data_IF_279117472009
#
_entry.id   IF_279117472009
#
_cell.length_a   1.000
_cell.length_b   1.000
_cell.length_c   1.000
_cell.angle_alpha   90.00
_cell.angle_beta   90.00
_cell.angle_gamma   90.00
#
_symmetry.space_group_name_H-M   'P 1'
#
loop_
_entity.id
_entity.type
_entity.pdbx_description
1 polymer ?
#
# COMPACT_ATOMS: atom_id res chain seq x y z
N UNK A 1 73.31 -19.84 58.25
CA UNK A 1 72.81 -21.18 58.91
C UNK A 1 71.53 -20.98 59.16
N UNK A 2 70.61 -21.82 59.11
CA UNK A 2 69.27 -22.05 59.59
C UNK A 2 68.73 -21.81 61.23
N UNK A 3 68.04 -20.78 61.14
CA UNK A 3 67.46 -20.43 62.77
C UNK A 3 67.06 -21.92 63.75
N UNK A 4 66.89 -21.92 64.42
CA UNK A 4 66.60 -22.92 65.32
C UNK A 4 65.07 -23.38 64.95
N UNK A 5 63.85 -22.04 64.97
CA UNK A 5 62.90 -22.44 64.47
C UNK A 5 62.04 -23.11 63.20
N UNK A 6 62.78 -22.06 61.77
CA UNK A 6 63.11 -23.07 60.65
C UNK A 6 63.46 -24.00 60.69
N UNK A 7 64.41 -24.63 60.86
CA UNK A 7 64.91 -26.02 61.39
C UNK A 7 63.95 -27.28 62.34
N UNK A 8 63.20 -26.53 62.95
CA UNK A 8 61.87 -27.17 63.59
C UNK A 8 61.05 -27.50 62.55
N UNK A 9 60.50 -26.92 62.08
CA UNK A 9 59.59 -26.24 61.03
C UNK A 9 60.06 -27.81 59.59
N UNK A 10 61.03 -27.52 59.27
CA UNK A 10 61.29 -28.48 58.38
C UNK A 10 61.66 -30.04 58.88
N UNK A 11 61.88 -30.35 60.12
CA UNK A 11 62.05 -31.53 60.64
C UNK A 11 61.04 -32.12 61.02
N UNK A 12 59.58 -31.47 60.93
CA UNK A 12 58.36 -31.69 61.47
C UNK A 12 57.54 -32.28 59.95
N UNK A 13 57.92 -31.38 59.09
CA UNK A 13 57.29 -32.07 57.56
C UNK A 13 58.13 -33.17 57.10
N UNK A 14 59.26 -33.41 57.37
CA UNK A 14 59.98 -34.76 57.22
C UNK A 14 59.73 -35.58 57.61
N UNK A 15 59.31 -35.14 59.08
CA UNK A 15 58.79 -36.88 59.86
C UNK A 15 57.03 -36.63 59.61
N UNK A 16 56.20 -36.07 58.91
CA UNK A 16 54.70 -35.70 58.74
C UNK A 16 54.57 -36.50 57.30
N UNK A 17 55.24 -36.31 56.54
CA UNK A 17 55.35 -36.87 55.08
C UNK A 17 56.79 -38.09 54.89
N UNK A 18 56.90 -38.76 55.90
CA UNK A 18 58.76 -39.57 55.66
C UNK A 18 59.27 -38.91 54.23
N UNK A 19 59.69 -37.84 54.06
CA UNK A 19 60.64 -37.08 53.39
C UNK A 19 61.98 -36.76 54.15
N UNK A 20 63.29 -36.83 53.07
CA UNK A 20 64.42 -36.52 53.23
C UNK A 20 64.31 -34.88 53.28
N UNK A 21 64.95 -34.33 54.43
CA UNK A 21 65.53 -32.56 54.38
C UNK A 21 65.66 -32.52 53.02
N UNK A 22 66.30 -32.93 51.90
CA UNK A 22 66.65 -32.64 50.77
C UNK A 22 65.38 -32.49 49.35
N UNK A 23 64.34 -33.52 50.14
CA UNK A 23 63.42 -33.68 49.07
C UNK A 23 62.33 -32.65 49.44
N UNK A 24 62.21 -32.83 50.83
CA UNK A 24 61.12 -30.72 51.13
C UNK A 24 62.20 -29.98 50.45
N UNK A 25 62.63 -29.76 50.47
CA UNK A 25 63.54 -28.47 49.86
C UNK A 25 63.16 -28.52 48.54
N UNK A 26 63.59 -29.32 47.70
CA UNK A 26 63.16 -29.52 45.94
C UNK A 26 61.79 -28.95 45.86
N UNK A 27 60.81 -30.22 46.88
CA UNK A 27 59.24 -30.16 46.76
C UNK A 27 59.29 -28.39 46.73
N UNK A 28 59.29 -28.22 48.06
CA UNK A 28 58.95 -26.92 48.28
C UNK A 28 59.07 -25.09 47.15
N UNK A 29 60.31 -25.53 46.40
CA UNK A 29 60.58 -24.53 45.17
C UNK A 29 60.03 -25.46 44.47
N UNK A 30 59.85 -26.35 44.21
CA UNK A 30 58.68 -27.07 42.76
C UNK A 30 57.77 -26.44 43.16
N UNK A 31 56.79 -26.26 44.43
CA UNK A 31 55.79 -25.86 44.40
C UNK A 31 55.63 -24.43 44.37
N UNK A 32 56.65 -23.32 44.73
CA UNK A 32 56.69 -22.23 44.60
C UNK A 32 56.53 -21.49 43.16
N UNK A 33 57.29 -22.49 42.58
CA UNK A 33 57.54 -22.12 41.00
C UNK A 33 55.97 -22.03 39.95
N UNK A 34 55.93 -23.26 40.54
CA UNK A 34 54.83 -24.27 39.75
C UNK A 34 53.39 -23.79 40.19
N UNK A 35 53.25 -22.84 41.20
CA UNK A 35 51.70 -22.19 41.65
C UNK A 35 52.14 -20.77 41.89
N UNK A 36 53.07 -20.27 40.87
CA UNK A 36 53.79 -18.71 40.63
C UNK A 36 53.18 -17.98 42.52
N UNK A 37 53.59 -18.61 43.42
CA UNK A 37 53.78 -17.80 44.83
C UNK A 37 54.93 -17.19 44.72
N UNK A 38 54.84 -15.71 45.32
CA UNK A 38 55.76 -15.30 45.70
C UNK A 38 56.39 -15.48 47.25
N UNK A 39 57.33 -15.85 47.62
CA UNK A 39 57.80 -16.19 49.39
C UNK A 39 58.05 -15.27 49.97
N UNK A 40 58.63 -14.06 49.55
CA UNK A 40 58.42 -13.09 49.92
C UNK A 40 57.07 -12.18 50.32
N UNK A 41 55.88 -12.39 49.88
CA UNK A 41 54.46 -12.36 50.35
C UNK A 41 53.75 -13.20 50.90
N UNK A 42 52.95 -12.60 52.09
CA UNK A 42 51.68 -13.31 52.94
C UNK A 42 51.13 -13.70 51.86
N UNK A 43 51.20 -15.14 51.93
CA UNK A 43 49.95 -15.95 51.16
C UNK A 43 48.71 -15.28 51.38
N UNK A 44 48.52 -14.76 50.33
CA UNK A 44 46.86 -14.39 50.35
C UNK A 44 45.41 -15.61 50.39
N UNK A 45 44.46 -15.65 51.08
CA UNK A 45 43.74 -16.00 51.92
C UNK A 45 42.87 -16.62 50.32
N UNK A 46 42.19 -17.66 50.12
CA UNK A 46 41.57 -18.07 49.20
C UNK A 46 40.21 -17.04 49.33
N UNK A 47 40.11 -17.25 51.02
CA UNK A 47 38.89 -16.10 50.97
C UNK A 47 39.04 -14.58 50.56
N UNK A 48 39.95 -14.26 50.33
CA UNK A 48 39.92 -12.61 50.18
C UNK A 48 40.36 -12.85 48.85
N UNK A 49 40.98 -13.66 47.84
CA UNK A 49 40.57 -13.39 46.36
C UNK A 49 39.18 -14.10 46.02
N UNK A 50 38.10 -15.19 46.51
CA UNK A 50 36.97 -15.42 45.93
C UNK A 50 36.32 -13.48 46.43
N UNK A 51 36.38 -13.28 47.48
CA UNK A 51 35.66 -12.14 47.81
C UNK A 51 35.95 -10.69 46.78
N UNK A 52 37.32 -10.86 46.37
CA UNK A 52 37.50 -9.98 45.12
C UNK A 52 36.82 -9.96 43.89
N UNK A 53 36.74 -11.50 43.69
CA UNK A 53 36.07 -12.28 42.68
C UNK A 53 34.54 -11.74 42.60
N UNK A 54 33.84 -12.12 43.74
CA UNK A 54 32.54 -11.66 43.84
C UNK A 54 32.22 -10.04 43.83
N UNK A 55 33.00 -9.52 44.18
CA UNK A 55 32.85 -7.68 44.08
C UNK A 55 32.79 -7.78 42.67
N UNK A 56 34.20 -7.89 42.13
CA UNK A 56 33.81 -7.76 40.62
C UNK A 56 32.55 -8.90 39.74
N UNK A 57 32.28 -9.81 39.98
CA UNK A 57 30.39 -10.21 39.48
C UNK A 57 29.76 -9.35 39.99
N UNK A 58 29.36 -8.81 41.43
CA UNK A 58 28.36 -7.71 41.90
C UNK A 58 28.75 -6.26 40.85
N UNK A 59 29.52 -5.97 40.74
CA UNK A 59 29.85 -4.56 39.85
C UNK A 59 29.82 -4.85 38.71
N UNK A 60 29.81 -5.80 37.78
CA UNK A 60 29.31 -6.37 36.46
C UNK A 60 28.03 -6.28 36.31
N UNK A 61 27.57 -7.03 36.96
CA UNK A 61 25.85 -6.94 37.36
C UNK A 61 25.19 -6.15 37.72
N UNK A 62 25.54 -4.91 38.19
CA UNK A 62 25.33 -3.68 38.76
C UNK A 62 25.53 -2.68 37.32
N UNK A 63 26.32 -3.08 36.72
CA UNK A 63 26.44 -2.35 35.23
C UNK A 63 25.85 -2.84 34.18
N UNK A 64 25.37 -4.21 34.13
CA UNK A 64 24.44 -4.32 33.25
C UNK A 64 23.47 -4.52 33.44
N UNK A 65 22.30 -4.35 34.46
CA UNK A 65 21.02 -3.33 34.87
C UNK A 65 21.23 -2.48 34.49
N UNK A 66 21.85 -1.63 35.23
CA UNK A 66 22.06 -0.50 34.84
C UNK A 66 21.99 0.14 33.10
N UNK A 67 22.52 -0.94 32.47
CA UNK A 67 22.69 -0.48 30.80
C UNK A 67 21.17 -0.71 30.17
N UNK A 68 20.81 -1.99 31.17
CA UNK A 68 19.31 -2.44 30.96
C UNK A 68 18.34 -1.27 31.44
N UNK A 69 18.16 -1.07 32.03
CA UNK A 69 17.54 0.20 32.72
C UNK A 69 17.39 1.43 32.42
N UNK A 70 18.77 1.96 31.67
CA UNK A 70 18.56 3.25 31.03
C UNK A 70 19.01 3.51 29.50
N UNK A 71 19.20 2.32 29.09
CA UNK A 71 19.07 2.51 27.58
C UNK A 71 18.30 1.56 27.04
N UNK A 72 18.25 0.47 27.31
CA UNK A 72 17.95 -0.87 26.82
C UNK A 72 16.41 -1.09 26.43
N UNK A 73 16.06 -0.69 27.67
CA UNK A 73 14.07 -0.66 28.15
C UNK A 73 13.73 0.51 27.34
N UNK A 74 14.21 1.80 27.17
CA UNK A 74 13.60 2.92 26.71
C UNK A 74 13.84 2.81 25.45
N UNK A 75 14.84 1.96 24.54
CA UNK A 75 15.03 2.05 23.17
C UNK A 75 13.92 1.14 22.72
N UNK A 76 13.99 -0.10 23.33
CA UNK A 76 12.38 -1.37 23.60
C UNK A 76 11.15 -0.41 23.62
N UNK A 77 10.88 0.25 24.83
CA UNK A 77 9.89 1.49 24.56
C UNK A 77 9.50 2.07 23.43
N UNK A 78 10.50 2.69 22.75
CA UNK A 78 10.38 4.11 21.72
C UNK A 78 10.05 3.13 20.42
N UNK A 79 10.94 1.92 20.14
CA UNK A 79 10.48 0.73 18.96
C UNK A 79 9.53 0.53 19.03
N UNK A 80 8.67 -0.16 20.54
CA UNK A 80 7.09 -0.06 19.99
C UNK A 80 6.63 1.17 20.03
N UNK A 81 6.63 2.11 20.60
CA UNK A 81 6.24 3.11 20.57
C UNK A 81 5.79 3.59 18.78
N UNK A 82 7.16 3.69 18.08
CA UNK A 82 6.96 3.97 16.76
C UNK A 82 6.05 2.93 15.81
N UNK A 83 6.46 1.76 16.20
CA UNK A 83 5.37 0.59 15.26
C UNK A 83 4.26 0.65 15.47
N UNK A 84 3.86 1.02 16.44
CA UNK A 84 2.25 1.49 16.85
C UNK A 84 1.61 2.80 16.04
N UNK A 85 2.78 3.50 15.73
CA UNK A 85 2.43 4.99 15.37
C UNK A 85 1.93 4.86 13.55
N UNK A 86 3.39 3.63 13.26
CA UNK A 86 3.23 3.35 11.81
C UNK A 86 1.88 2.57 12.15
N UNK A 87 1.25 1.66 12.16
CA UNK A 87 0.29 0.89 12.03
C UNK A 87 -1.15 2.08 11.90
N UNK A 88 -1.05 2.70 13.08
CA UNK A 88 -2.18 3.92 12.87
C UNK A 88 -2.08 4.99 11.66
N UNK A 89 -0.91 5.01 11.35
CA UNK A 89 -0.98 5.92 10.07
C UNK A 89 -1.20 5.19 8.77
N UNK A 90 -0.61 4.06 8.66
CA UNK A 90 -1.23 2.42 7.98
C UNK A 90 -2.29 2.64 7.54
N UNK A 91 -3.21 2.52 8.70
CA UNK A 91 -4.91 2.10 8.87
C UNK A 91 -5.47 3.16 8.10
N UNK A 92 -5.02 4.83 8.83
CA UNK A 92 -5.50 6.02 8.75
C UNK A 92 -5.25 6.34 7.02
N UNK A 93 -4.35 6.14 6.32
CA UNK A 93 -4.23 5.87 5.26
C UNK A 93 -4.82 5.15 4.04
N UNK A 94 -5.16 3.81 4.45
CA UNK A 94 -6.47 3.01 3.84
C UNK A 94 -7.20 3.69 3.79
N UNK A 95 -7.90 3.52 4.80
CA UNK A 95 -9.04 4.44 5.18
C UNK A 95 -9.51 5.22 4.04
N UNK A 96 -8.91 6.60 4.21
CA UNK A 96 -8.72 7.30 3.33
C UNK A 96 -9.01 7.21 2.14
N UNK A 97 -7.64 6.24 1.36
CA UNK A 97 -7.80 6.12 0.01
C UNK A 97 -8.90 5.25 -0.35
N UNK A 98 -9.50 4.14 0.55
CA UNK A 98 -10.69 3.51 0.31
C UNK A 98 -12.09 4.13 -0.09
N UNK A 99 -12.06 5.63 0.93
CA UNK A 99 -12.81 6.79 1.20
C UNK A 99 -12.91 7.51 0.04
N UNK A 100 -11.63 7.97 -0.59
CA UNK A 100 -11.57 8.47 -1.80
C UNK A 100 -11.93 7.55 -3.18
N UNK A 101 -11.35 6.59 -3.38
CA UNK A 101 -12.09 5.58 -4.28
C UNK A 101 -13.45 5.56 -4.26
N UNK A 102 -14.41 5.34 -3.10
CA UNK A 102 -16.02 5.23 -3.16
C UNK A 102 -16.30 6.72 -4.19
N UNK A 103 -15.63 7.51 -3.54
CA UNK A 103 -16.40 9.42 -3.68
C UNK A 103 -15.80 9.36 -5.68
N UNK A 104 -15.18 8.65 -5.76
CA UNK A 104 -14.95 8.88 -7.50
C UNK A 104 -15.36 7.95 -7.94
N UNK A 105 -15.24 6.64 -7.47
CA UNK A 105 -16.84 5.80 -8.34
C UNK A 105 -17.95 6.55 -8.15
N UNK A 106 -18.93 7.02 -7.43
CA UNK A 106 -19.84 7.25 -7.20
C UNK A 106 -19.75 9.05 -8.08
N UNK A 107 -18.79 9.44 -8.01
CA UNK A 107 -19.02 10.57 -8.71
C UNK A 107 -18.91 10.04 -10.65
N UNK A 108 -17.83 9.17 -10.53
CA UNK A 108 -18.07 8.97 -12.01
C UNK A 108 -19.28 7.63 -12.47
N UNK A 109 -19.95 7.07 -11.83
CA UNK A 109 -20.98 6.41 -12.18
C UNK A 109 -22.43 7.67 -12.42
N UNK A 110 -22.33 8.78 -11.59
CA UNK A 110 -23.39 9.71 -11.63
C UNK A 110 -23.01 10.81 -13.27
N UNK A 111 -21.92 11.03 -13.16
CA UNK A 111 -21.72 11.19 -14.75
C UNK A 111 -22.23 10.76 -15.64
N UNK A 112 -21.57 8.97 -15.74
CA UNK A 112 -21.88 8.59 -17.17
C UNK A 112 -23.54 8.14 -17.13
N UNK A 113 -24.31 8.01 -15.52
CA UNK A 113 -25.88 8.26 -15.62
C UNK A 113 -26.45 9.37 -16.95
N UNK A 114 -26.17 10.58 -15.93
CA UNK A 114 -26.83 11.78 -16.87
C UNK A 114 -26.34 11.58 -18.40
N UNK A 115 -25.06 11.28 -18.59
CA UNK A 115 -24.55 11.35 -20.07
C UNK A 115 -25.83 10.09 -20.80
N UNK A 116 -25.93 9.11 -20.48
CA UNK A 116 -26.55 8.08 -20.61
C UNK A 116 -28.11 8.95 -20.95
N UNK A 117 -29.14 9.56 -19.92
CA UNK A 117 -29.62 10.04 -20.27
C UNK A 117 -30.17 10.92 -21.11
N UNK A 118 -28.71 11.92 -21.09
CA UNK A 118 -28.96 12.66 -22.29
C UNK A 118 -28.68 12.21 -23.38
N UNK A 119 -27.86 10.78 -23.89
CA UNK A 119 -27.90 10.76 -24.92
C UNK A 119 -29.14 9.91 -25.40
N UNK A 120 -29.81 9.40 -24.79
CA UNK A 120 -31.48 9.01 -24.80
C UNK A 120 -32.43 10.05 -25.31
N UNK A 121 -32.34 11.11 -24.26
CA UNK A 121 -32.89 12.24 -24.88
C UNK A 121 -32.98 12.78 -26.02
N UNK A 122 -31.91 12.59 -26.74
CA UNK A 122 -31.20 13.04 -27.54
C UNK A 122 -31.46 11.83 -29.16
N UNK A 123 -31.38 11.06 -29.04
CA UNK A 123 -32.14 9.50 -29.69
C UNK A 123 -33.85 9.62 -29.61
N UNK A 124 -34.75 10.19 -29.19
CA UNK A 124 -35.74 10.73 -29.51
C UNK A 124 -36.15 12.15 -30.19
N UNK A 125 -35.23 13.08 -29.80
CA UNK A 125 -35.51 14.38 -30.75
C UNK A 125 -34.99 14.03 -32.01
N UNK A 126 -33.95 13.02 -32.05
CA UNK A 126 -33.50 12.72 -33.66
C UNK A 126 -34.59 11.66 -34.37
N UNK A 127 -35.22 10.95 -33.34
CA UNK A 127 -36.26 10.04 -34.10
C UNK A 127 -37.75 10.85 -34.37
N UNK A 128 -38.47 11.56 -33.49
CA UNK A 128 -39.34 12.85 -33.54
C UNK A 128 -38.91 13.45 -34.98
N UNK A 129 -37.72 13.83 -35.46
CA UNK A 129 -37.36 14.89 -36.80
C UNK A 129 -37.33 14.05 -37.92
N UNK A 130 -36.58 12.90 -37.59
CA UNK A 130 -37.00 11.57 -38.67
C UNK A 130 -38.42 11.48 -39.23
N UNK A 131 -39.20 11.28 -37.95
CA UNK A 131 -40.80 11.33 -38.09
C UNK A 131 -40.85 12.16 -39.43
N UNK A 132 -40.92 13.13 -38.82
CA UNK A 132 -40.83 14.59 -39.18
C UNK A 132 -40.66 14.88 -40.83
N UNK A 133 -39.32 14.70 -41.34
CA UNK A 133 -38.71 14.79 -42.39
C UNK A 133 -39.12 14.05 -43.44
N UNK A 134 -39.62 12.20 -43.13
CA UNK A 134 -40.41 11.66 -43.93
C UNK A 134 -41.41 11.81 -43.89
N UNK A 135 -42.46 12.51 -43.33
CA UNK A 135 -43.60 13.01 -43.68
C UNK A 135 -43.92 14.26 -44.80
N UNK A 136 -42.88 15.28 -44.30
CA UNK A 136 -41.84 16.26 -45.73
C UNK A 136 -42.46 15.41 -47.23
N UNK A 137 -40.78 14.64 -47.43
CA UNK A 137 -41.05 13.93 -47.86
C UNK A 137 -42.08 12.93 -48.93
N UNK A 138 -42.36 12.83 -47.97
CA UNK A 138 -43.81 12.44 -48.90
C UNK A 138 -45.07 13.29 -49.33
N UNK A 139 -45.22 14.45 -48.43
CA UNK A 139 -45.91 15.46 -49.28
C UNK A 139 -45.63 15.98 -50.38
N UNK A 140 -43.91 16.45 -50.32
CA UNK A 140 -42.67 16.75 -51.12
C UNK A 140 -43.24 16.13 -52.65
N UNK A 141 -42.71 14.65 -52.40
CA UNK A 141 -42.97 13.59 -53.47
C UNK A 141 -44.87 13.66 -54.16
N UNK A 142 -45.76 13.98 -53.18
CA UNK A 142 -46.81 13.67 -53.85
C UNK A 142 -47.29 15.16 -54.38
N UNK A 143 -46.84 15.98 -53.84
CA UNK A 143 -46.95 17.95 -54.61
C UNK A 143 -46.20 18.14 -55.77
N UNK A 144 -45.23 16.92 -55.92
CA UNK A 144 -44.48 16.89 -57.09
C UNK A 144 -44.86 16.32 -58.14
N UNK A 145 -45.69 14.89 -58.01
CA UNK A 145 -46.84 14.51 -58.96
C UNK A 145 -47.88 15.18 -59.54
N UNK A 146 -48.52 15.60 -58.52
CA UNK A 146 -49.74 17.02 -58.92
C UNK A 146 -49.26 17.73 -59.36
N UNK A 147 -47.93 19.21 -59.69
CA UNK A 147 -47.23 19.61 -60.11
C UNK A 147 -46.86 19.33 -61.77
N UNK A 148 -46.45 17.95 -62.12
CA UNK A 148 -46.45 17.05 -63.18
C UNK A 148 -47.42 16.86 -63.96
N UNK A 149 -48.56 16.68 -63.49
CA UNK A 149 -49.52 16.47 -64.12
C UNK A 149 -50.62 17.35 -64.13
N UNK A 150 -50.29 18.78 -63.89
CA UNK A 150 -51.08 19.80 -63.70
C UNK A 150 -49.80 20.67 -65.10
N UNK A 151 -48.91 20.12 -65.44
CA UNK A 151 -48.07 20.86 -66.77
C UNK A 151 -48.39 19.76 -67.48
N UNK A 152 -48.91 18.97 -67.70
CA UNK A 152 -49.25 17.84 -68.63
C UNK A 152 -50.33 18.58 -69.03
N UNK A 153 -51.39 18.63 -67.95
CA UNK A 153 -52.95 18.95 -68.21
C UNK A 153 -53.12 20.04 -69.12
N UNK A 154 -52.40 21.17 -68.47
CA UNK A 154 -52.39 22.29 -69.11
C UNK A 154 -51.73 22.57 -70.78
N UNK A 155 -50.84 21.43 -71.12
CA UNK A 155 -50.00 21.66 -72.51
C UNK A 155 -50.56 21.11 -72.68
N UNK A 156 -51.55 19.70 -72.77
CA UNK A 156 -52.42 19.07 -73.44
C UNK A 156 -53.69 20.00 -74.05
N UNK A 157 -54.47 20.82 -73.01
CA UNK A 157 -55.63 21.93 -73.51
C UNK A 157 -54.64 23.13 -74.63
N UNK A 158 -53.73 23.69 -74.53
CA UNK A 158 -53.02 24.24 -75.27
C UNK A 158 -52.92 23.47 -76.57
N UNK A 159 -52.65 22.39 -76.92
CA UNK A 159 -52.85 21.97 -78.09
C UNK A 159 -54.36 21.58 -78.60
N UNK A 160 -55.22 21.45 -77.39
CA UNK A 160 -56.78 21.34 -78.24
C UNK A 160 -57.08 22.42 -79.41
N UNK A 161 -57.93 21.47 -80.51
CA UNK A 161 -58.66 22.50 -81.42
C UNK A 161 -59.61 23.34 -80.81
N UNK A 162 -60.42 23.71 -82.12
CA UNK A 162 -61.88 24.51 -81.92
C UNK A 162 -62.97 23.51 -81.53
N UNK A 163 -62.91 22.56 -82.08
CA UNK A 163 -63.85 21.26 -82.49
C UNK A 163 -63.82 20.46 -81.03
N UNK A 164 -62.45 20.52 -80.25
CA UNK A 164 -62.27 19.79 -79.06
C UNK A 164 -63.23 19.74 -77.64
N UNK A 165 -64.31 20.79 -77.84
CA UNK A 165 -65.20 21.72 -76.95
C UNK A 165 -65.16 20.95 -75.35
N UNK A 166 -65.91 19.58 -75.34
CA UNK A 166 -66.26 19.12 -74.29
C UNK A 166 -64.93 17.97 -73.45
N UNK A 167 -63.57 18.01 -74.54
CA UNK A 167 -62.35 17.36 -74.26
C UNK A 167 -61.66 18.60 -73.10
N UNK A 168 -61.64 19.98 -73.56
CA UNK A 168 -61.81 21.06 -72.77
C UNK A 168 -62.06 21.31 -71.90
N UNK A 169 -63.64 21.29 -71.77
CA UNK A 169 -64.08 21.19 -70.40
C UNK A 169 -63.28 20.50 -69.64
N UNK A 170 -63.79 18.98 -69.69
CA UNK A 170 -63.50 17.85 -68.90
C UNK A 170 -61.96 18.29 -68.29
N UNK A 171 -60.99 18.84 -68.90
CA UNK A 171 -59.24 19.02 -69.19
C UNK A 171 -59.44 20.56 -67.37
N UNK A 172 -60.34 21.58 -67.70
CA UNK A 172 -60.61 22.08 -66.83
C UNK A 172 -60.83 21.94 -65.56
N UNK A 173 -61.92 21.39 -65.56
CA UNK A 173 -62.37 20.27 -64.69
C UNK A 173 -61.61 19.84 -63.76
N UNK A 174 -60.79 19.01 -64.14
CA UNK A 174 -59.48 18.05 -63.73
C UNK A 174 -58.35 18.84 -63.62
N UNK A 175 -58.19 19.98 -63.76
CA UNK A 175 -57.01 20.79 -63.73
C UNK A 175 -58.09 21.75 -62.18
N UNK A 176 -58.86 22.18 -62.29
CA UNK A 176 -59.68 22.87 -61.01
C UNK A 176 -59.70 21.83 -59.81
N UNK A 177 -59.53 20.28 -59.79
CA UNK A 177 -59.87 19.08 -58.74
C UNK A 177 -58.65 19.00 -58.81
N UNK A 178 -57.46 19.04 -59.07
CA UNK A 178 -56.21 18.98 -58.75
C UNK A 178 -55.54 20.70 -58.05
N UNK A 179 -55.87 21.74 -58.23
CA UNK A 179 -55.80 22.92 -57.04
C UNK A 179 -56.57 23.08 -56.13
N UNK A 180 -57.41 22.69 -56.28
CA UNK A 180 -58.61 22.73 -54.96
C UNK A 180 -58.27 21.73 -54.28
N UNK A 181 -57.29 21.42 -53.79
CA UNK A 181 -57.17 20.01 -52.99
C UNK A 181 -55.88 19.87 -52.73
#
# INVERSE_FOLDING_TARGET
>A
SIDKETASLVEKICKRYSLKKSEVVKLAFGYIDKAHINPSEAPESVKSELAKINKRQDDIIRFIRHYEEEQLNPMIRTTNSIALRFDAIGKTLETLILSQLEANQERQTAVLKKLSEQFCNHADVINSQSKQINALYQIHQRDYKKLFHLIQLYSELSACGVMDSKRKENMKAEISNLINI
#
